data_IF_191734888708
#
_entry.id   IF_191734888708
#
_cell.length_a   1.000
_cell.length_b   1.000
_cell.length_c   1.000
_cell.angle_alpha   90.00
_cell.angle_beta   90.00
_cell.angle_gamma   90.00
#
_symmetry.space_group_name_H-M   'P 1'
#
loop_
_entity.id
_entity.type
_entity.pdbx_description
1 polymer ?
#
# COMPACT_ATOMS: atom_id res chain seq x y z
N UNK A 1 5.23 -12.65 -0.99
CA UNK A 1 3.80 -13.36 -0.64
C UNK A 1 3.64 -14.69 -0.70
N UNK A 2 3.97 -15.52 -1.64
CA UNK A 2 4.06 -17.03 -1.72
C UNK A 2 4.52 -17.62 -0.99
N UNK A 3 5.44 -17.06 -0.56
CA UNK A 3 6.93 -17.43 0.02
C UNK A 3 6.26 -17.21 1.72
N UNK A 4 5.49 -16.41 2.16
CA UNK A 4 5.49 -16.20 3.35
C UNK A 4 4.33 -16.51 4.09
N UNK A 5 3.35 -17.32 2.91
CA UNK A 5 1.54 -17.78 3.07
C UNK A 5 1.64 -19.32 2.49
N UNK A 6 2.19 -20.23 2.70
CA UNK A 6 1.89 -21.33 1.84
C UNK A 6 1.02 -21.93 1.94
N UNK A 7 -0.22 -21.57 2.79
CA UNK A 7 -1.28 -22.19 2.62
C UNK A 7 -2.30 -21.25 2.12
N UNK A 8 -2.13 -19.49 2.50
CA UNK A 8 -3.14 -18.98 1.98
C UNK A 8 -2.72 -17.56 0.89
N UNK A 9 -1.48 -18.37 0.24
CA UNK A 9 -1.16 -17.85 -1.28
C UNK A 9 -1.69 -16.94 -2.14
N UNK A 10 -2.78 -17.91 -2.59
CA UNK A 10 -3.63 -17.60 -3.68
C UNK A 10 -4.78 -16.24 -3.04
N UNK A 11 -5.25 -16.60 -2.00
CA UNK A 11 -6.07 -15.45 -1.58
C UNK A 11 -5.21 -14.43 -1.24
N UNK A 12 -4.25 -13.66 -0.36
CA UNK A 12 -3.49 -13.05 -0.31
C UNK A 12 -3.11 -12.08 -1.47
N UNK A 13 -2.68 -13.29 -2.65
CA UNK A 13 -2.61 -12.40 -3.90
C UNK A 13 -3.89 -11.50 -4.60
N UNK A 14 -5.17 -12.18 -4.89
CA UNK A 14 -6.34 -12.35 -5.13
C UNK A 14 -6.55 -10.97 -4.21
N UNK A 15 -6.67 -10.60 -2.74
CA UNK A 15 -6.42 -9.34 -2.27
C UNK A 15 -5.97 -8.13 -2.66
N UNK A 16 -4.61 -8.15 -2.98
CA UNK A 16 -3.50 -7.50 -2.87
C UNK A 16 -4.08 -7.13 -4.06
N UNK A 17 -4.71 -7.62 -5.19
CA UNK A 17 -5.19 -7.40 -6.27
C UNK A 17 -6.44 -6.18 -6.66
N UNK A 18 -7.11 -7.14 -5.71
CA UNK A 18 -8.48 -6.56 -5.64
C UNK A 18 -8.13 -4.75 -4.89
N UNK A 19 -7.35 -4.64 -4.02
CA UNK A 19 -6.94 -3.08 -3.47
C UNK A 19 -6.43 -2.60 -4.49
N UNK A 20 -5.61 -3.49 -4.88
CA UNK A 20 -4.85 -2.62 -5.97
C UNK A 20 -5.60 -1.52 -7.40
N UNK A 21 -6.80 -2.65 -7.69
CA UNK A 21 -7.94 -2.24 -8.33
C UNK A 21 -8.81 -1.55 -8.68
N UNK A 22 -9.17 -1.08 -6.91
CA UNK A 22 -10.06 -0.09 -6.29
C UNK A 22 -9.13 0.99 -6.19
N UNK A 23 -7.92 1.27 -5.80
CA UNK A 23 -7.16 2.09 -5.08
C UNK A 23 -6.42 2.87 -6.67
N UNK A 24 -6.38 1.94 -7.96
CA UNK A 24 -6.12 2.44 -9.17
C UNK A 24 -7.60 3.15 -9.71
N UNK A 25 -8.67 2.48 -9.42
CA UNK A 25 -10.08 2.98 -9.76
C UNK A 25 -10.26 4.02 -8.75
N UNK A 26 -10.30 4.62 -7.92
CA UNK A 26 -10.81 5.63 -7.16
C UNK A 26 -9.93 6.44 -6.95
N UNK A 27 -8.77 6.84 -7.94
CA UNK A 27 -7.51 7.40 -7.79
C UNK A 27 -8.15 8.87 -9.23
N UNK A 28 -8.53 8.25 -10.41
CA UNK A 28 -9.23 9.12 -11.45
C UNK A 28 -10.93 9.70 -10.68
N UNK A 29 -11.54 8.95 -10.05
CA UNK A 29 -12.70 9.33 -9.95
C UNK A 29 -12.41 10.50 -8.60
N UNK A 30 -11.78 10.55 -7.65
CA UNK A 30 -11.19 11.64 -7.00
C UNK A 30 -10.28 12.70 -7.50
N UNK A 31 -9.75 12.30 -8.72
CA UNK A 31 -9.01 13.21 -9.53
C UNK A 31 -9.98 14.36 -10.55
N UNK A 32 -10.81 13.88 -10.64
CA UNK A 32 -11.88 15.22 -11.63
C UNK A 32 -12.24 16.50 -10.41
N UNK A 33 -13.02 16.15 -9.21
CA UNK A 33 -13.35 16.86 -8.51
C UNK A 33 -12.10 17.82 -7.89
N UNK A 34 -11.28 17.04 -7.60
CA UNK A 34 -9.84 17.65 -7.14
C UNK A 34 -9.18 18.85 -8.07
N UNK A 35 -9.53 17.95 -9.16
CA UNK A 35 -8.83 18.98 -10.03
C UNK A 35 -9.32 20.48 -10.57
N UNK A 36 -10.73 20.07 -10.06
CA UNK A 36 -11.74 21.20 -10.47
C UNK A 36 -11.58 21.92 -9.54
N UNK A 37 -11.49 21.73 -8.36
CA UNK A 37 -11.36 22.48 -6.89
C UNK A 37 -9.97 22.98 -7.05
N UNK A 38 -8.84 22.45 -7.27
CA UNK A 38 -7.51 23.40 -6.80
C UNK A 38 -6.74 23.79 -8.11
N UNK A 39 -7.36 23.02 -9.21
CA UNK A 39 -6.43 23.17 -10.72
C UNK A 39 -5.29 22.40 -10.79
N UNK A 40 -4.69 22.87 -12.05
CA UNK A 40 -3.76 21.47 -12.45
C UNK A 40 -2.37 21.92 -11.57
N UNK A 41 -2.03 22.83 -10.65
CA UNK A 41 -0.95 23.13 -10.58
C UNK A 41 -0.97 22.67 -9.01
N UNK A 42 -2.28 22.94 -7.86
CA UNK A 42 -2.38 22.50 -6.87
C UNK A 42 -2.31 20.88 -6.60
N UNK A 43 -3.17 20.60 -7.50
CA UNK A 43 -3.97 19.04 -7.83
C UNK A 43 -2.70 17.87 -7.91
N UNK A 44 -1.68 18.44 -8.57
CA UNK A 44 -0.27 17.57 -8.71
C UNK A 44 0.66 17.97 -7.61
N UNK A 45 1.05 18.77 -7.23
CA UNK A 45 1.22 19.02 -6.01
C UNK A 45 0.71 18.18 -4.14
N UNK A 46 -0.51 18.28 -4.93
CA UNK A 46 -1.19 17.40 -3.22
C UNK A 46 -1.23 15.79 -3.95
N UNK A 47 -1.39 15.73 -4.78
CA UNK A 47 -0.92 14.12 -5.40
C UNK A 47 0.31 13.71 -5.21
N UNK A 48 1.18 13.99 -5.66
CA UNK A 48 3.03 14.18 -4.44
C UNK A 48 3.21 14.04 -3.37
N UNK A 49 2.23 14.66 -2.47
CA UNK A 49 2.55 14.83 -1.07
C UNK A 49 1.56 13.60 -0.86
N UNK A 50 0.71 13.28 -1.02
CA UNK A 50 -0.26 11.67 -0.91
C UNK A 50 0.50 10.46 -1.47
N UNK A 51 1.21 10.64 -2.70
CA UNK A 51 2.37 9.49 -2.60
C UNK A 51 3.71 9.40 -1.86
N UNK A 52 4.18 10.79 -1.49
CA UNK A 52 4.85 10.14 -0.42
C UNK A 52 4.70 10.20 1.06
N UNK A 53 3.69 10.06 1.50
CA UNK A 53 3.18 9.81 2.61
C UNK A 53 2.86 7.82 2.43
N UNK A 54 2.29 7.36 1.26
CA UNK A 54 1.92 6.25 0.76
C UNK A 54 3.56 5.61 0.79
N UNK A 55 4.86 6.42 0.03
CA UNK A 55 6.34 5.74 -0.31
C UNK A 55 6.88 5.78 1.47
N UNK A 56 6.65 6.28 2.53
CA UNK A 56 7.37 6.28 3.65
C UNK A 56 6.34 4.86 4.59
N UNK A 57 5.42 4.16 4.25
CA UNK A 57 4.62 3.31 4.94
C UNK A 57 6.06 2.26 5.30
N UNK A 58 6.49 1.39 3.33
CA UNK A 58 7.15 0.26 3.47
C UNK A 58 8.81 0.87 4.00
N UNK A 59 8.86 2.35 3.89
CA UNK A 59 10.68 2.50 4.31
C UNK A 59 10.31 2.44 6.08
N UNK A 60 9.42 2.80 6.75
CA UNK A 60 8.94 2.48 7.96
C UNK A 60 9.26 0.76 8.36
N UNK A 61 8.37 0.15 7.45
CA UNK A 61 8.48 -1.43 7.58
C UNK A 61 9.96 -1.90 7.25
N UNK A 62 10.61 -1.50 6.52
CA UNK A 62 11.93 -1.88 6.23
C UNK A 62 12.89 -1.63 7.22
N UNK A 63 12.68 0.21 7.60
CA UNK A 63 13.49 -0.39 9.26
C UNK A 63 13.33 -0.27 10.72
N UNK A 64 11.81 -0.79 10.45
CA UNK A 64 11.11 -1.39 11.89
C UNK A 64 10.92 -2.38 11.76
N UNK A 65 10.80 -3.35 10.83
CA UNK A 65 10.60 -5.08 10.46
C UNK A 65 11.46 -5.63 11.41
N UNK A 66 12.79 -5.44 11.15
CA UNK A 66 14.05 -6.20 11.85
C UNK A 66 13.75 -6.25 13.60
N UNK A 67 13.31 -5.50 14.21
CA UNK A 67 12.73 -4.81 15.42
C UNK A 67 10.90 -5.85 15.30
N UNK A 68 10.34 -6.18 14.67
CA UNK A 68 9.63 -6.67 14.68
C UNK A 68 9.62 -8.06 14.59
N UNK A 69 10.43 -8.84 13.51
CA UNK A 69 10.79 -10.02 13.33
C UNK A 69 11.59 -10.98 14.40
N UNK A 70 12.34 -9.95 14.86
CA UNK A 70 12.94 -10.21 16.44
C UNK A 70 12.17 -10.63 17.82
N UNK A 71 10.95 -9.80 17.81
CA UNK A 71 9.97 -9.96 18.51
C UNK A 71 8.84 -11.07 18.61
N UNK A 72 8.72 -11.85 17.63
CA UNK A 72 7.67 -12.56 17.23
C UNK A 72 8.52 -13.77 16.69
N UNK A 73 8.78 -14.71 17.71
CA UNK A 73 9.11 -15.82 16.75
C UNK A 73 8.25 -16.63 16.50
N UNK A 74 8.08 -16.86 15.20
CA UNK A 74 6.26 -18.13 14.60
C UNK A 74 7.10 -19.67 14.84
N UNK A 75 7.03 -20.05 15.93
CA UNK A 75 7.02 -21.71 15.86
C UNK A 75 5.89 -22.10 14.46
N UNK A 76 6.52 -22.47 13.46
CA UNK A 76 5.33 -22.96 12.42
C UNK A 76 5.20 -24.90 13.27
N UNK A 77 4.06 -25.25 13.79
CA UNK A 77 3.84 -26.15 13.51
C UNK A 77 3.72 -27.04 12.52
N UNK A 78 4.64 -28.21 12.37
CA UNK A 78 4.94 -29.07 11.40
C UNK A 78 3.29 -29.76 10.47
#
# INVERSE_FOLDING_TARGET
MIDAFTTYAVSALAATSVIRSIVGGCLPIAGLPLYSALGYGWGNSLLGFVTIVVSIAPLLFWRYGEALRKKYDVQFEE
#
